data_IF_529660725786
#
_entry.id   IF_529660725786
#
_cell.length_a   1.000
_cell.length_b   1.000
_cell.length_c   1.000
_cell.angle_alpha   90.00
_cell.angle_beta   90.00
_cell.angle_gamma   90.00
#
_symmetry.space_group_name_H-M   'P 1'
#
loop_
_entity.id
_entity.type
_entity.pdbx_description
1 polymer ?
#
# COMPACT_ATOMS: atom_id res chain seq x y z
N UNK A 1 -16.69 10.81 -2.44
CA UNK A 1 -16.67 11.13 -3.71
C UNK A 1 -16.55 10.11 -4.42
N UNK A 2 -17.29 10.42 -6.04
CA UNK A 2 -17.33 9.64 -7.11
C UNK A 2 -16.19 9.83 -8.13
N UNK A 3 -16.43 8.41 -9.00
CA UNK A 3 -15.48 7.95 -9.64
C UNK A 3 -15.59 9.00 -11.55
N UNK A 4 -14.98 9.44 -12.49
CA UNK A 4 -15.07 9.48 -13.55
C UNK A 4 -15.14 8.02 -14.12
N UNK A 5 -16.22 7.79 -14.96
CA UNK A 5 -16.91 6.34 -15.22
C UNK A 5 -15.49 5.91 -16.65
N UNK A 6 -14.71 6.87 -16.84
CA UNK A 6 -13.94 6.66 -18.33
C UNK A 6 -12.51 6.33 -17.48
N UNK A 7 -12.15 6.90 -16.36
CA UNK A 7 -10.59 6.91 -15.74
C UNK A 7 -10.82 5.67 -14.44
N UNK A 8 -11.96 5.64 -14.17
CA UNK A 8 -12.07 4.82 -12.92
C UNK A 8 -11.77 5.44 -11.49
N UNK A 9 -10.97 6.35 -11.32
CA UNK A 9 -10.19 7.70 -10.13
C UNK A 9 -11.36 8.59 -10.06
N UNK A 10 -11.43 8.75 -8.60
CA UNK A 10 -12.32 9.73 -7.82
C UNK A 10 -11.80 11.31 -8.55
N UNK A 11 -13.16 12.26 -8.91
CA UNK A 11 -13.14 13.25 -9.16
C UNK A 11 -12.34 14.57 -8.24
N UNK A 12 -11.63 15.23 -8.67
CA UNK A 12 -10.51 16.00 -8.06
C UNK A 12 -11.17 16.93 -7.47
N UNK A 13 -12.42 17.60 -8.09
CA UNK A 13 -13.20 19.06 -7.33
C UNK A 13 -13.99 17.87 -6.29
N UNK A 14 -14.39 17.20 -6.37
CA UNK A 14 -15.30 16.57 -5.35
C UNK A 14 -14.51 16.22 -4.05
N UNK A 15 -12.96 16.50 -4.09
CA UNK A 15 -12.31 15.66 -3.51
C UNK A 15 -12.07 16.87 -2.37
N UNK A 16 -11.76 18.31 -3.07
CA UNK A 16 -11.37 19.31 -2.34
C UNK A 16 -12.90 19.42 -1.50
N UNK A 17 -13.54 19.69 -2.34
CA UNK A 17 -15.10 19.89 -1.39
C UNK A 17 -15.63 19.07 -0.45
N UNK A 18 -14.95 17.85 -0.39
CA UNK A 18 -14.87 16.48 0.96
C UNK A 18 -13.85 16.56 1.99
N UNK A 19 -13.06 17.84 1.67
CA UNK A 19 -12.12 18.13 2.97
C UNK A 19 -12.73 18.87 4.08
N UNK A 20 -12.49 18.52 5.10
CA UNK A 20 -13.22 19.11 6.40
C UNK A 20 -12.13 19.11 7.54
N UNK A 21 -12.24 19.97 8.42
CA UNK A 21 -11.39 20.43 9.61
C UNK A 21 -11.55 18.72 10.39
N UNK A 22 -12.27 17.51 9.85
CA UNK A 22 -12.38 16.67 10.61
C UNK A 22 -11.19 15.08 9.82
N UNK A 23 -10.89 16.00 8.53
CA UNK A 23 -9.75 15.30 7.59
C UNK A 23 -8.53 15.37 8.39
N UNK A 24 -8.28 13.70 8.09
CA UNK A 24 -6.63 13.54 8.54
C UNK A 24 -6.11 12.75 7.37
N UNK A 25 -6.36 12.46 6.44
CA UNK A 25 -5.86 11.60 5.30
C UNK A 25 -6.76 11.68 4.04
N UNK A 26 -5.99 11.22 3.27
CA UNK A 26 -6.55 10.72 2.14
C UNK A 26 -5.90 9.32 1.63
N UNK A 27 -6.80 8.34 0.96
CA UNK A 27 -6.19 7.08 0.52
C UNK A 27 -7.15 7.30 0.10
N UNK A 28 -6.29 6.82 -1.72
CA UNK A 28 -6.98 6.47 -3.03
C UNK A 28 -6.14 5.71 -3.64
N UNK A 29 -7.52 4.65 -4.42
CA UNK A 29 -6.27 3.51 -4.94
C UNK A 29 -6.06 3.59 -6.61
N UNK A 30 -5.03 3.45 -7.25
CA UNK A 30 -4.92 3.45 -8.62
C UNK A 30 -5.64 2.62 -8.98
N UNK A 31 -6.55 2.97 -9.43
CA UNK A 31 -8.01 1.92 -10.24
C UNK A 31 -7.26 1.24 -11.18
N UNK A 32 -7.50 -0.34 -11.30
CA UNK A 32 -7.08 -1.03 -12.21
C UNK A 32 -5.51 -0.49 -12.70
N UNK A 33 -5.07 0.09 -12.21
CA UNK A 33 -3.73 0.66 -12.30
C UNK A 33 -3.50 1.82 -13.18
N UNK A 34 -4.42 2.32 -13.19
CA UNK A 34 -4.79 3.96 -13.50
C UNK A 34 -4.39 5.11 -12.59
N UNK A 35 -3.25 5.56 -12.48
CA UNK A 35 -2.86 6.54 -11.59
C UNK A 35 -4.19 8.05 -11.53
N UNK A 36 -4.60 8.18 -10.40
CA UNK A 36 -5.24 9.29 -9.95
C UNK A 36 -4.19 10.67 -10.24
N UNK A 37 -5.06 11.62 -9.67
CA UNK A 37 -4.37 12.78 -10.13
C UNK A 37 -3.31 12.94 -8.95
N UNK A 38 -1.89 12.88 -9.56
CA UNK A 38 -1.11 12.57 -7.73
C UNK A 38 -0.87 14.34 -7.61
N UNK A 39 -0.73 14.71 -8.36
CA UNK A 39 -0.13 16.65 -8.57
C UNK A 39 -1.05 17.15 -7.67
N UNK A 40 -2.56 16.68 -7.81
CA UNK A 40 -3.34 17.69 -7.42
C UNK A 40 -3.47 17.34 -6.12
N UNK A 41 -3.71 15.92 -5.94
CA UNK A 41 -3.61 15.10 -4.57
C UNK A 41 -2.46 15.07 -3.82
N UNK A 42 -0.95 15.20 -3.91
CA UNK A 42 -0.37 15.63 -3.44
C UNK A 42 -0.33 17.58 -2.43
N UNK A 43 -0.63 18.10 -3.78
CA UNK A 43 -0.88 19.98 -3.45
C UNK A 43 -2.45 19.55 -2.34
N UNK A 44 -3.39 18.80 -2.32
CA UNK A 44 -4.26 19.15 -1.71
C UNK A 44 -3.80 18.61 -0.17
N UNK A 45 -3.34 17.30 -0.39
CA UNK A 45 -2.71 16.67 0.92
C UNK A 45 -1.77 17.75 2.01
N UNK A 46 -1.08 18.29 1.03
CA UNK A 46 -0.12 19.49 1.11
C UNK A 46 -0.61 20.63 2.39
N UNK A 47 -1.72 21.02 1.32
CA UNK A 47 -2.90 22.44 1.45
C UNK A 47 -3.48 22.07 3.07
N UNK A 48 -4.02 21.31 3.15
CA UNK A 48 -4.36 21.00 4.70
C UNK A 48 -3.50 19.77 5.56
N UNK A 49 -2.66 19.66 5.45
CA UNK A 49 -1.66 18.88 6.34
C UNK A 49 -2.27 17.43 6.60
N UNK A 50 -2.71 16.66 5.27
CA UNK A 50 -3.07 15.42 5.34
C UNK A 50 -1.99 14.66 5.01
N UNK A 51 -2.08 13.30 5.47
CA UNK A 51 -1.59 12.19 4.97
C UNK A 51 -1.99 11.60 3.93
N UNK A 52 -1.08 11.14 2.93
CA UNK A 52 -1.51 10.43 1.56
C UNK A 52 -1.11 8.83 1.82
N UNK A 53 -2.21 8.09 2.06
CA UNK A 53 -1.90 7.04 1.45
C UNK A 53 -2.07 6.19 0.15
N UNK A 54 -1.71 5.93 -0.61
CA UNK A 54 -1.60 4.91 -2.00
C UNK A 54 -2.13 3.89 -1.91
N UNK A 55 -3.09 3.10 -2.40
CA UNK A 55 -3.26 2.09 -2.82
C UNK A 55 -3.01 1.58 -4.00
N UNK A 56 -1.83 1.01 -4.07
CA UNK A 56 -1.36 0.36 -5.14
C UNK A 56 -1.15 -1.09 -5.32
N UNK A 57 -2.69 -1.63 -5.27
CA UNK A 57 -2.60 -3.16 -5.51
C UNK A 57 -2.69 -3.45 -6.49
N UNK A 58 -3.47 -2.28 -7.60
CA UNK A 58 -3.24 -2.37 -8.88
C UNK A 58 -2.56 -1.37 -10.22
N UNK A 59 -1.31 -0.96 -8.65
CA UNK A 59 -0.06 -0.25 -9.60
C UNK A 59 0.72 -0.77 -9.60
N UNK A 60 1.34 -2.20 -9.74
CA UNK A 60 2.93 -2.87 -9.60
C UNK A 60 3.70 -2.32 -10.88
N UNK A 61 4.31 -1.76 -10.87
CA UNK A 61 5.25 -1.59 -12.32
C UNK A 61 4.75 -0.16 -13.29
N UNK A 62 3.61 0.29 -12.44
CA UNK A 62 2.70 1.49 -12.98
C UNK A 62 3.47 2.99 -12.88
N UNK A 63 3.53 3.97 -13.68
CA UNK A 63 4.26 5.13 -13.50
C UNK A 63 3.86 6.07 -13.50
N UNK A 64 3.77 7.54 -12.57
CA UNK A 64 3.24 8.99 -12.89
C UNK A 64 4.89 9.88 -13.33
N UNK A 65 4.52 10.48 -14.34
CA UNK A 65 5.94 10.83 -14.74
C UNK A 65 7.05 10.41 -14.55
N UNK A 66 6.87 9.15 -14.73
CA UNK A 66 8.01 8.38 -15.09
C UNK A 66 8.78 8.38 -13.34
N UNK A 67 7.86 8.12 -12.42
CA UNK A 67 8.05 7.85 -10.90
C UNK A 67 7.14 6.59 -10.63
N UNK A 68 7.52 5.83 -10.27
CA UNK A 68 7.03 4.84 -9.76
C UNK A 68 5.61 4.84 -8.98
N UNK A 69 4.30 4.20 -9.16
CA UNK A 69 3.15 4.17 -8.40
C UNK A 69 3.63 3.80 -6.81
N UNK A 70 2.70 4.45 -5.94
CA UNK A 70 3.33 3.63 -4.27
C UNK A 70 4.20 4.73 -3.40
N UNK A 71 5.01 5.09 -4.37
CA UNK A 71 6.24 6.37 -3.74
C UNK A 71 5.90 7.78 -4.08
N UNK A 72 4.93 8.33 -3.90
CA UNK A 72 4.34 9.84 -3.68
C UNK A 72 3.55 9.96 -2.66
N UNK A 73 3.26 8.93 -1.49
CA UNK A 73 2.58 9.23 -0.36
C UNK A 73 3.41 9.07 0.68
N UNK A 74 3.03 9.04 2.05
CA UNK A 74 3.66 8.82 3.21
C UNK A 74 3.49 7.22 3.28
N UNK A 75 2.66 7.23 3.09
CA UNK A 75 2.44 5.05 3.55
C UNK A 75 2.12 4.73 1.84
N UNK A 76 2.14 3.70 1.32
CA UNK A 76 1.50 2.58 0.21
C UNK A 76 1.30 1.91 0.37
N UNK A 77 0.19 0.76 -0.03
CA UNK A 77 -0.39 -0.60 -0.31
C UNK A 77 0.11 -1.21 -1.43
N UNK A 78 0.62 -2.75 -1.05
CA UNK A 78 0.60 -3.77 -2.61
C UNK A 78 -0.06 -4.43 -2.45
N UNK A 79 -0.97 -5.26 -2.80
CA UNK A 79 -1.27 -6.73 -2.98
C UNK A 79 -0.47 -7.88 -3.92
N UNK A 80 -0.28 -9.14 -3.24
CA UNK A 80 0.17 -10.45 -3.75
C UNK A 80 -1.17 -11.62 -4.01
N UNK A 81 -2.23 -11.00 -3.82
CA UNK A 81 -3.51 -12.01 -4.14
C UNK A 81 -3.49 -12.26 -5.84
N UNK A 82 -3.94 -13.32 -5.71
CA UNK A 82 -3.72 -14.22 -7.05
C UNK A 82 -4.24 -13.12 -8.54
N UNK A 83 -5.02 -12.10 -8.15
CA UNK A 83 -5.42 -11.33 -9.18
C UNK A 83 -4.48 -10.23 -9.82
N UNK A 84 -3.53 -10.18 -8.74
CA UNK A 84 -2.96 -8.65 -9.33
C UNK A 84 -1.78 -9.20 -10.10
N UNK A 85 -0.61 -8.32 -9.91
CA UNK A 85 0.29 -8.38 -10.80
C UNK A 85 1.78 -9.69 -10.54
N UNK A 86 1.87 -9.58 -9.37
CA UNK A 86 2.40 -11.18 -9.35
C UNK A 86 1.56 -11.42 -7.60
N UNK A 87 2.00 -12.69 -7.28
CA UNK A 87 1.35 -13.36 -6.49
C UNK A 87 2.13 -14.30 -5.48
N UNK A 88 1.94 -14.25 -4.48
CA UNK A 88 2.28 -15.16 -2.87
C UNK A 88 1.48 -16.06 -2.72
N UNK A 89 0.33 -16.45 -3.10
CA UNK A 89 -0.76 -16.96 -3.01
C UNK A 89 -1.52 -16.23 -2.16
N UNK A 90 -1.47 -15.64 -0.70
CA UNK A 90 -1.94 -14.61 -0.35
C UNK A 90 -0.29 -13.81 0.14
N UNK A 91 -0.75 -12.35 0.09
CA UNK A 91 0.28 -11.04 1.20
C UNK A 91 -0.11 -10.26 0.83
N UNK A 92 0.72 -9.00 1.32
CA UNK A 92 1.29 -7.69 0.54
C UNK A 92 2.38 -6.64 1.12
N UNK A 93 2.43 -5.73 1.09
CA UNK A 93 3.88 -4.85 1.30
C UNK A 93 3.31 -3.67 1.74
N UNK A 94 3.65 -3.61 2.53
CA UNK A 94 3.63 -1.94 3.14
C UNK A 94 4.50 -0.86 2.58
N UNK A 95 4.63 -0.38 2.16
CA UNK A 95 6.13 0.53 1.76
C UNK A 95 5.83 1.70 2.64
N UNK A 96 6.88 2.66 2.99
CA UNK A 96 6.70 3.72 4.28
C UNK A 96 7.79 4.76 3.73
N UNK A 97 7.86 6.04 3.67
CA UNK A 97 8.48 6.94 3.35
C UNK A 97 9.50 7.58 4.37
N UNK A 98 8.70 7.51 5.52
CA UNK A 98 9.74 8.00 6.75
C UNK A 98 10.10 6.51 7.58
N UNK A 99 11.23 6.19 7.91
CA UNK A 99 11.46 5.55 8.78
C UNK A 99 11.10 5.23 10.02
N UNK A 100 10.62 6.33 10.94
CA UNK A 100 10.19 6.57 12.45
C UNK A 100 8.88 5.91 12.06
N UNK A 101 7.87 5.69 10.91
CA UNK A 101 7.02 5.23 11.32
C UNK A 101 7.12 3.44 10.90
N UNK A 102 8.51 3.02 10.61
CA UNK A 102 8.62 1.97 10.45
C UNK A 102 8.27 0.62 11.88
N UNK A 103 8.02 0.91 13.02
CA UNK A 103 8.39 0.16 13.96
C UNK A 103 6.83 -0.18 14.52
N UNK A 104 6.02 1.39 14.03
CA UNK A 104 4.55 1.41 13.97
C UNK A 104 3.29 0.81 13.53
N UNK A 105 4.15 0.18 11.96
CA UNK A 105 3.41 -0.59 10.89
C UNK A 105 3.98 -2.25 11.28
N UNK A 106 4.73 -2.17 11.89
CA UNK A 106 5.28 -3.29 12.37
C UNK A 106 4.79 -4.07 13.83
N UNK A 107 4.45 -3.23 14.32
CA UNK A 107 3.81 -3.21 15.59
C UNK A 107 2.49 -3.65 15.42
N UNK A 108 1.63 -3.05 14.50
CA UNK A 108 0.12 -3.63 14.01
C UNK A 108 0.28 -4.84 13.21
N UNK A 109 1.34 -5.01 12.51
CA UNK A 109 1.35 -6.06 11.71
C UNK A 109 1.83 -7.47 12.24
N UNK A 110 2.12 -7.51 14.12
CA UNK A 110 2.22 -8.11 14.66
C UNK A 110 1.91 -8.01 16.17
N UNK A 111 0.70 -7.94 16.27
CA UNK A 111 -0.25 -8.34 16.92
C UNK A 111 -0.17 -6.97 18.14
N UNK A 112 0.36 -5.84 17.93
CA UNK A 112 0.53 -4.51 18.76
C UNK A 112 1.58 -4.79 19.30
N UNK A 113 2.31 -5.55 19.62
CA UNK A 113 3.63 -5.95 20.66
C UNK A 113 4.77 -4.71 19.91
N UNK A 114 5.39 -3.98 21.29
CA UNK A 114 6.16 -3.40 21.91
C UNK A 114 7.52 -4.11 21.00
N UNK A 115 7.62 -5.10 21.06
CA UNK A 115 9.35 -5.76 20.82
C UNK A 115 9.27 -5.28 19.05
N UNK A 116 10.34 -4.58 19.05
CA UNK A 116 11.05 -4.34 17.66
C UNK A 116 11.95 -5.34 17.06
N UNK A 117 12.71 -6.29 17.72
CA UNK A 117 13.55 -7.31 17.64
C UNK A 117 13.05 -8.14 16.07
N UNK A 118 14.30 -8.21 15.13
CA UNK A 118 14.04 -8.96 13.98
C UNK A 118 13.53 -10.50 14.30
N UNK A 119 12.52 -11.21 13.88
CA UNK A 119 12.41 -12.74 13.75
C UNK A 119 13.43 -13.45 13.91
N UNK A 120 13.48 -14.22 14.76
CA UNK A 120 15.02 -15.05 14.96
C UNK A 120 16.36 -14.21 15.86
N UNK A 121 16.17 -13.12 15.76
CA UNK A 121 17.22 -12.36 16.26
C UNK A 121 16.88 -11.93 18.10
N UNK A 122 16.56 -12.52 18.72
CA UNK A 122 15.70 -12.28 20.19
C UNK A 122 17.40 -10.87 20.79
N UNK A 123 16.38 -10.25 21.33
CA UNK A 123 17.54 -9.27 22.52
C UNK A 123 18.38 -8.49 22.00
N UNK A 124 17.86 -8.27 20.75
CA UNK A 124 18.86 -7.55 19.78
C UNK A 124 18.82 -5.62 19.99
N UNK A 125 18.20 -5.35 20.63
CA UNK A 125 17.87 -4.01 21.59
C UNK A 125 18.01 -4.02 22.98
N UNK A 126 18.85 -4.85 23.15
CA UNK A 126 19.83 -5.06 24.54
C UNK A 126 19.12 -4.91 25.82
N UNK A 127 18.13 -4.80 25.64
CA UNK A 127 16.88 -4.15 26.73
C UNK A 127 16.08 -4.83 27.14
N UNK A 128 16.24 -6.59 26.55
CA UNK A 128 14.90 -7.20 26.90
C UNK A 128 13.68 -6.84 28.03
N UNK A 129 14.60 -6.88 29.02
CA UNK A 129 14.08 -6.73 30.73
C UNK A 129 14.01 -5.52 31.22
N UNK A 130 14.51 -4.45 30.83
CA UNK A 130 14.78 -3.45 31.19
C UNK A 130 14.10 -2.07 31.08
N UNK A 131 12.93 -2.21 30.40
CA UNK A 131 11.59 -1.58 30.04
C UNK A 131 10.75 -1.23 31.46
N UNK A 132 10.22 -0.03 31.51
CA UNK A 132 8.82 0.09 32.28
C UNK A 132 7.68 0.52 31.49
N UNK A 133 6.94 -0.35 31.21
CA UNK A 133 5.75 -0.65 30.60
C UNK A 133 4.45 -0.80 31.68
N UNK A 134 4.32 0.89 31.89
CA UNK A 134 2.73 0.75 32.17
C UNK A 134 2.48 0.42 34.17
N UNK A 135 1.82 -0.50 34.33
CA UNK A 135 2.05 -0.96 35.90
C UNK A 135 2.78 -2.50 35.50
N UNK A 136 3.03 -2.71 34.97
CA UNK A 136 3.91 -4.02 34.75
C UNK A 136 5.26 -4.11 35.69
N UNK A 137 5.36 -5.28 36.38
CA UNK A 137 6.69 -5.27 37.38
C UNK A 137 7.85 -5.43 36.34
N UNK A 138 8.49 -4.22 37.29
CA UNK A 138 10.30 -4.06 36.59
C UNK A 138 10.83 -5.84 36.44
N UNK A 139 11.34 -5.91 35.20
CA UNK A 139 12.05 -6.82 35.04
C UNK A 139 11.14 -7.60 33.72
N UNK A 140 9.94 -7.04 33.54
CA UNK A 140 9.07 -7.88 32.91
C UNK A 140 9.41 -7.82 31.70
N UNK A 141 9.11 -9.14 30.85
CA UNK A 141 9.63 -9.39 29.14
C UNK A 141 9.32 -8.47 28.17
N UNK A 142 9.55 -7.31 27.61
CA UNK A 142 8.88 -6.35 26.74
C UNK A 142 8.46 -7.67 25.42
N UNK A 143 9.09 -8.33 24.75
CA UNK A 143 8.71 -9.18 24.17
C UNK A 143 7.48 -9.77 23.83
N UNK A 144 6.56 -9.81 25.00
CA UNK A 144 5.33 -9.88 25.36
C UNK A 144 4.86 -9.09 25.64
N UNK A 145 4.76 -7.87 25.82
CA UNK A 145 3.26 -6.46 25.71
C UNK A 145 3.27 -6.30 24.56
N UNK A 146 2.05 -6.01 24.78
CA UNK A 146 1.18 -5.43 23.75
C UNK A 146 0.62 -4.17 24.24
N UNK A 147 1.41 -2.87 23.52
CA UNK A 147 0.15 -1.47 24.03
C UNK A 147 -0.74 -1.30 23.41
N UNK A 148 -1.48 -1.65 22.06
CA UNK A 148 -2.59 -1.36 21.98
C UNK A 148 -2.51 -2.86 20.35
N UNK A 149 -4.01 -3.10 19.87
CA UNK A 149 -4.56 -3.82 19.54
C UNK A 149 -3.78 -3.67 17.70
N UNK A 150 -3.24 -4.87 17.52
CA UNK A 150 -2.81 -5.51 15.72
C UNK A 150 -3.32 -6.59 15.50
N UNK A 151 -2.43 -7.07 14.51
CA UNK A 151 -3.16 -8.10 13.55
C UNK A 151 -2.13 -9.20 13.39
N UNK A 152 -2.42 -10.18 12.91
CA UNK A 152 -1.43 -11.16 12.50
C UNK A 152 -1.08 -11.30 10.97
N UNK A 153 -0.49 -10.68 10.46
CA UNK A 153 0.02 -10.30 9.13
C UNK A 153 0.91 -10.89 8.41
N UNK A 154 1.69 -11.63 9.52
CA UNK A 154 2.90 -11.67 8.94
C UNK A 154 3.33 -12.98 7.99
N UNK A 155 3.70 -12.74 6.99
CA UNK A 155 3.91 -13.75 6.03
C UNK A 155 5.23 -14.31 6.11
N UNK A 156 5.04 -16.14 5.74
CA UNK A 156 5.54 -17.09 6.02
C UNK A 156 6.92 -16.78 4.54
N UNK A 157 8.31 -17.76 5.14
CA UNK A 157 8.98 -18.09 3.83
C UNK A 157 8.62 -18.43 2.92
N UNK A 158 7.71 -19.65 3.07
CA UNK A 158 6.92 -20.40 1.63
C UNK A 158 6.12 -19.16 0.78
N UNK A 159 5.41 -17.85 1.14
CA UNK A 159 5.02 -16.79 0.58
C UNK A 159 6.10 -16.19 0.02
N UNK A 160 7.15 -16.02 0.84
CA UNK A 160 8.31 -15.13 0.30
C UNK A 160 8.62 -16.22 -1.05
N UNK A 161 9.04 -16.80 -0.72
CA UNK A 161 9.70 -18.21 -1.87
C UNK A 161 8.85 -17.75 -3.39
N UNK A 162 7.76 -17.68 -2.99
CA UNK A 162 6.90 -17.94 -4.39
C UNK A 162 6.78 -15.86 -5.01
N UNK A 163 7.02 -15.30 -3.85
CA UNK A 163 7.03 -13.77 -4.05
C UNK A 163 8.27 -13.65 -4.77
N UNK A 164 8.89 -14.18 -4.91
CA UNK A 164 10.75 -14.28 -5.30
C UNK A 164 10.79 -14.71 -6.54
N UNK A 165 10.30 -15.46 -6.61
CA UNK A 165 10.19 -16.36 -8.18
C UNK A 165 9.22 -15.68 -9.37
N UNK A 166 8.09 -14.97 -8.77
CA UNK A 166 7.55 -13.83 -9.23
C UNK A 166 7.90 -12.90 -9.98
N UNK A 167 8.80 -11.99 -8.84
CA UNK A 167 9.34 -10.96 -9.01
C UNK A 167 10.41 -10.91 -10.02
N UNK A 168 11.02 -11.81 -10.58
CA UNK A 168 12.17 -12.10 -11.80
C UNK A 168 11.31 -11.77 -12.75
N UNK A 169 9.80 -12.73 -12.79
CA UNK A 169 8.81 -12.22 -13.90
C UNK A 169 7.87 -10.74 -14.25
N UNK A 170 8.21 -10.03 -13.36
CA UNK A 170 7.44 -9.01 -13.02
C UNK A 170 7.47 -8.11 -14.44
N UNK A 171 8.70 -7.94 -14.90
CA UNK A 171 8.74 -6.95 -16.31
C UNK A 171 7.66 -7.28 -17.37
N UNK A 172 8.51 -9.37 -18.11
CA UNK A 172 7.72 -10.07 -18.78
C UNK A 172 5.78 -9.62 -18.66
N UNK A 173 5.56 -9.58 -17.13
CA UNK A 173 3.87 -9.54 -17.01
C UNK A 173 3.16 -8.30 -17.22
N UNK A 174 4.36 -7.08 -16.87
CA UNK A 174 3.84 -5.82 -17.06
C UNK A 174 3.89 -5.50 -18.85
N UNK A 175 4.51 -6.06 -19.62
CA UNK A 175 4.65 -5.79 -20.91
C UNK A 175 3.92 -6.55 -21.02
N UNK A 176 3.27 -7.73 -21.33
CA UNK A 176 2.20 -9.02 -21.37
C UNK A 176 0.49 -8.16 -21.48
N UNK A 177 0.59 -6.73 -19.97
CA UNK A 177 -0.66 -6.70 -19.66
C UNK A 177 -0.93 -5.67 -20.55
N UNK A 178 0.27 -4.42 -20.99
CA UNK A 178 0.26 -3.71 -21.81
C UNK A 178 -0.24 -4.05 -23.14
N UNK A 179 0.20 -4.75 -23.71
CA UNK A 179 0.26 -5.09 -24.78
C UNK A 179 -1.29 -5.87 -25.40
N UNK A 180 -1.71 -6.72 -24.30
CA UNK A 180 -2.94 -7.02 -23.97
C UNK A 180 -4.07 -6.09 -23.99
N UNK A 181 -3.97 -5.11 -22.99
CA UNK A 181 -4.82 -3.96 -23.14
C UNK A 181 -4.81 -3.02 -23.89
N UNK A 182 -3.83 -3.23 -25.40
CA UNK A 182 -3.96 -2.30 -26.40
C UNK A 182 -4.54 -2.67 -27.32
N UNK A 183 -4.31 -4.32 -27.40
CA UNK A 183 -5.00 -5.26 -28.42
C UNK A 183 -6.95 -5.48 -27.79
N UNK A 184 -7.05 -5.32 -26.95
CA UNK A 184 -8.63 -4.79 -26.19
C UNK A 184 -8.75 -3.82 -27.01
N UNK A 185 -8.43 -2.79 -26.42
CA UNK A 185 -8.69 -1.27 -26.59
C UNK A 185 -9.48 -1.01 -28.36
N UNK A 186 -8.20 -1.74 -28.98
CA UNK A 186 -8.42 -1.48 -30.80
C UNK A 186 -9.52 -2.05 -31.09
N UNK A 187 -9.48 -3.88 -30.73
CA UNK A 187 -10.85 -4.46 -30.90
C UNK A 187 -12.10 -4.27 -30.57
N UNK A 188 -11.87 -3.23 -29.30
CA UNK A 188 -13.13 -2.48 -29.23
C UNK A 188 -13.74 -1.18 -29.45
N UNK A 189 -12.80 -0.45 -30.55
CA UNK A 189 -13.00 0.65 -30.67
C UNK A 189 -14.51 1.12 -31.56
N UNK A 190 -14.94 -0.01 -32.34
CA UNK A 190 -15.92 0.13 -33.09
C UNK A 190 -17.43 0.09 -32.25
N UNK A 191 -17.30 -0.14 -30.92
CA UNK A 191 -18.44 -0.56 -30.46
C UNK A 191 -18.33 0.42 -29.14
N UNK A 192 -17.97 1.64 -29.23
CA UNK A 192 -18.06 2.58 -28.37
C UNK A 192 -19.79 3.27 -28.29
N UNK A 193 -20.63 2.94 -28.91
CA UNK A 193 -21.67 3.24 -29.34
C UNK A 193 -22.54 2.02 -27.89
N UNK A 194 -21.99 1.17 -27.43
CA UNK A 194 -21.91 0.15 -26.37
C UNK A 194 -21.47 0.29 -25.09
N UNK A 195 -19.93 0.78 -25.09
CA UNK A 195 -19.60 0.11 -24.07
C UNK A 195 -18.69 2.13 -23.95
N UNK A 196 -18.55 2.48 -22.75
CA UNK A 196 -17.69 3.49 -22.28
C UNK A 196 -16.13 2.87 -22.16
N UNK A 197 -15.33 2.90 -23.17
CA UNK A 197 -14.27 2.26 -23.10
C UNK A 197 -12.75 3.06 -21.95
N UNK A 198 -12.49 2.51 -21.24
CA UNK A 198 -11.30 3.03 -20.01
C UNK A 198 -10.34 4.03 -20.77
N UNK A 199 -9.88 4.95 -20.45
CA UNK A 199 -9.08 5.97 -20.73
C UNK A 199 -7.67 5.97 -19.95
#
# INVERSE_FOLDING_TARGET
VDVDPETYVAIDEQMEAAVSSKTKAIMMAHTLGNPFNLDFVQALAKKHNLWLIEDSCDGLGGTYRGQNLGSFGDLSTFSFYPAHHITTGEGGAVLIKKVAHKRIVESFRDWGRDCWCAPGCDNTCLKRYEWTLGELPQGYDHKYTYSHLGYNLKSGDIQAAIGLAQLDRLDSFIELRRRNWAYLQNGLKDLEEFFILPK
#
